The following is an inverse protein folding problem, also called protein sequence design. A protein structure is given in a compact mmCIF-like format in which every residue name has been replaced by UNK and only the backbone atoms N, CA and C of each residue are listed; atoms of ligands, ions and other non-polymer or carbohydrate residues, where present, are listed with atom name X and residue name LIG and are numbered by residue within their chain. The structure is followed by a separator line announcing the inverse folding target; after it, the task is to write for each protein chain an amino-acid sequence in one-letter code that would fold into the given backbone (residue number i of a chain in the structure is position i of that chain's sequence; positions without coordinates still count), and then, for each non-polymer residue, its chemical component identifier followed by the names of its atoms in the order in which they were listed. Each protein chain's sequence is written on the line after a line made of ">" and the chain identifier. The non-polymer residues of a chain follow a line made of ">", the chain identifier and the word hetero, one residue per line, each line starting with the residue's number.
data_IF_033929803893
#
_entry.id   IF_033929803893
#
_cell.length_a   1.000
_cell.length_b   1.000
_cell.length_c   1.000
_cell.angle_alpha   90.00
_cell.angle_beta   90.00
_cell.angle_gamma   90.00
#
_symmetry.space_group_name_H-M   'P 1'
#
loop_
_entity.id
_entity.type
_entity.pdbx_description
1 polymer ?
#
# COMPACT_ATOMS: atom_id res chain seq x y z
N UNK A 1 -18.41 -1.39 -3.86
CA UNK A 1 -17.71 -0.58 -4.51
C UNK A 1 -16.83 -1.39 -4.52
N UNK A 2 -15.93 -1.33 -5.41
CA UNK A 2 -14.16 -2.03 -5.15
C UNK A 2 -13.24 -0.64 -4.67
N UNK A 3 -12.18 -1.01 -3.67
CA UNK A 3 -11.48 -0.62 -3.15
C UNK A 3 -10.57 0.82 -3.74
N UNK A 4 -10.77 0.69 -5.36
CA UNK A 4 -10.14 1.69 -6.39
C UNK A 4 -11.30 2.38 -6.81
N UNK A 5 -12.79 2.47 -6.49
CA UNK A 5 -13.51 3.15 -6.64
C UNK A 5 -13.48 4.56 -7.23
N UNK A 6 -13.03 5.21 -5.99
CA UNK A 6 -12.63 6.92 -5.62
C UNK A 6 -11.36 7.03 -6.91
N UNK A 7 -10.89 6.46 -6.71
CA UNK A 7 -9.51 6.32 -7.75
C UNK A 7 -9.78 6.50 -9.56
N UNK A 8 -11.01 6.14 -9.21
CA UNK A 8 -11.61 5.49 -10.57
C UNK A 8 -12.50 6.79 -11.18
N UNK A 9 -12.78 7.20 -10.12
CA UNK A 9 -13.98 8.15 -10.23
C UNK A 9 -13.28 9.32 -10.49
N UNK A 10 -12.03 9.93 -9.81
CA UNK A 10 -11.10 10.78 -9.76
C UNK A 10 -10.22 10.89 -11.09
N UNK A 11 -10.05 9.96 -11.53
CA UNK A 11 -9.43 9.42 -13.12
C UNK A 11 -10.28 9.92 -14.18
N UNK A 12 -11.46 9.95 -14.42
CA UNK A 12 -12.46 10.18 -15.18
C UNK A 12 -12.35 11.33 -16.51
N UNK A 13 -11.77 12.32 -15.74
CA UNK A 13 -11.37 13.47 -16.54
C UNK A 13 -9.76 13.56 -16.97
N UNK A 14 -8.97 12.53 -16.58
CA UNK A 14 -7.48 12.14 -16.89
C UNK A 14 -6.80 11.07 -17.51
N UNK A 15 -5.78 12.05 -18.53
CA UNK A 15 -5.26 10.68 -19.01
C UNK A 15 -4.01 10.17 -18.45
N UNK A 16 -4.27 8.35 -18.91
CA UNK A 16 -3.77 7.32 -18.21
C UNK A 16 -3.32 6.54 -18.81
N UNK A 17 -2.35 6.66 -18.58
CA UNK A 17 -1.40 5.23 -19.31
C UNK A 17 -0.77 4.26 -18.70
N UNK A 18 -1.57 3.21 -18.76
CA UNK A 18 -1.22 2.08 -18.11
C UNK A 18 -0.08 1.01 -18.47
N UNK A 19 -0.07 0.35 -17.55
CA UNK A 19 1.22 -0.58 -17.87
C UNK A 19 2.53 -0.02 -18.46
N UNK A 20 2.78 1.10 -17.68
CA UNK A 20 3.76 2.14 -18.00
C UNK A 20 5.08 2.19 -17.07
N UNK A 21 6.03 1.82 -16.90
CA UNK A 21 6.81 1.60 -15.82
C UNK A 21 7.96 3.35 -16.23
N UNK A 22 7.98 3.99 -15.57
CA UNK A 22 8.95 5.15 -15.44
C UNK A 22 10.01 4.83 -15.01
N UNK A 23 11.07 4.66 -15.49
CA UNK A 23 13.17 3.99 -15.28
C UNK A 23 13.74 5.57 -14.92
N UNK A 24 12.95 6.71 -15.38
CA UNK A 24 14.09 8.12 -15.20
C UNK A 24 12.93 9.37 -15.29
N UNK A 25 13.51 10.25 -14.79
CA UNK A 25 13.14 11.72 -14.48
C UNK A 25 14.08 12.18 -15.39
N UNK A 26 14.63 13.21 -16.51
CA UNK A 26 15.32 13.77 -16.96
C UNK A 26 15.21 15.13 -17.39
N UNK A 27 15.90 16.18 -16.61
CA UNK A 27 15.62 17.36 -17.08
C UNK A 27 15.74 17.59 -18.68
N UNK A 28 14.71 18.51 -19.25
CA UNK A 28 14.85 18.65 -20.73
C UNK A 28 14.72 20.26 -20.58
N UNK A 29 15.38 21.01 -21.75
CA UNK A 29 15.47 22.40 -22.51
C UNK A 29 14.36 23.25 -21.71
N UNK A 30 12.97 22.26 -20.83
CA UNK A 30 11.92 23.38 -20.47
C UNK A 30 11.55 22.25 -20.27
N UNK A 31 11.31 21.78 -18.61
CA UNK A 31 10.89 20.88 -17.73
C UNK A 31 10.97 19.40 -17.71
N UNK A 32 10.93 18.42 -17.79
CA UNK A 32 11.16 16.90 -17.72
C UNK A 32 10.44 16.37 -18.48
N UNK A 33 11.79 15.25 -19.25
CA UNK A 33 11.71 14.17 -20.14
C UNK A 33 11.06 13.03 -19.00
N UNK A 34 10.18 11.99 -19.44
CA UNK A 34 9.82 10.60 -18.53
C UNK A 34 10.28 9.69 -19.96
N UNK A 35 11.68 9.11 -19.59
CA UNK A 35 12.00 7.85 -19.64
C UNK A 35 11.17 6.69 -19.33
N UNK A 36 11.16 5.40 -20.39
CA UNK A 36 10.82 4.13 -19.67
C UNK A 36 11.81 3.21 -19.35
N UNK A 37 12.11 2.31 -18.92
CA UNK A 37 12.75 1.12 -18.81
C UNK A 37 14.03 0.88 -19.67
N UNK A 38 13.69 0.84 -20.86
CA UNK A 38 14.15 0.78 -22.16
C UNK A 38 15.16 2.36 -22.32
N UNK A 39 14.69 3.04 -21.85
CA UNK A 39 15.35 4.91 -21.98
C UNK A 39 14.65 5.21 -23.61
N UNK A 40 13.31 4.63 -23.49
CA UNK A 40 12.43 5.30 -24.19
C UNK A 40 11.87 6.67 -24.33
N UNK A 41 11.47 7.80 -24.54
CA UNK A 41 10.69 8.99 -23.76
C UNK A 41 9.31 8.74 -24.04
N UNK A 42 8.48 9.14 -23.00
CA UNK A 42 7.66 8.84 -23.02
C UNK A 42 6.69 10.19 -23.28
N UNK A 43 7.71 11.35 -23.22
CA UNK A 43 7.04 12.55 -23.32
C UNK A 43 8.21 13.88 -22.33
N UNK A 44 7.91 14.63 -22.85
CA UNK A 44 8.11 15.59 -22.12
C UNK A 44 7.25 16.59 -21.04
N UNK A 45 7.40 17.59 -20.19
CA UNK A 45 6.53 17.70 -19.14
C UNK A 45 6.95 18.89 -18.55
N UNK A 46 5.87 20.01 -18.23
CA UNK A 46 6.49 21.34 -17.61
C UNK A 46 6.40 21.13 -16.16
N UNK A 47 6.01 19.86 -15.82
CA UNK A 47 6.11 19.52 -14.11
C UNK A 47 5.51 18.21 -13.99
N UNK A 48 6.04 17.79 -12.97
CA UNK A 48 6.37 16.43 -13.06
C UNK A 48 5.53 15.95 -11.25
N UNK A 49 4.84 15.38 -11.07
CA UNK A 49 4.32 15.25 -9.58
C UNK A 49 4.53 13.25 -9.33
N UNK A 50 5.51 13.15 -8.45
CA UNK A 50 6.15 11.51 -7.91
C UNK A 50 5.50 11.51 -6.53
N UNK A 51 4.12 10.67 -6.92
CA UNK A 51 3.59 10.04 -5.96
C UNK A 51 3.84 8.58 -5.44
N UNK A 52 4.93 7.98 -5.54
CA UNK A 52 5.36 7.06 -4.96
C UNK A 52 6.36 6.46 -3.74
N UNK A 53 6.22 5.68 -2.89
CA UNK A 53 7.34 5.50 -1.67
C UNK A 53 8.70 6.97 -2.18
N UNK A 54 8.94 6.82 -0.89
CA UNK A 54 9.97 7.99 -1.20
C UNK A 54 11.50 7.02 -1.39
N UNK A 55 11.95 6.20 -0.92
CA UNK A 55 12.89 5.54 -0.91
C UNK A 55 13.14 4.90 -3.16
N UNK A 56 11.58 4.62 -3.73
CA UNK A 56 11.71 4.09 -4.94
C UNK A 56 11.59 5.56 -5.88
N UNK A 57 11.00 6.73 -5.00
CA UNK A 57 11.01 8.21 -5.88
C UNK A 57 12.55 9.09 -5.91
N UNK A 58 13.25 8.68 -4.43
CA UNK A 58 14.50 8.57 -4.97
C UNK A 58 15.67 8.10 -5.75
N UNK A 59 15.50 6.84 -6.31
CA UNK A 59 15.87 6.39 -7.27
C UNK A 59 15.71 7.12 -9.00
N UNK A 60 14.32 7.59 -8.85
CA UNK A 60 13.67 8.57 -10.41
C UNK A 60 14.51 9.93 -10.22
N UNK A 61 14.52 10.50 -8.82
CA UNK A 61 14.62 11.80 -9.31
C UNK A 61 16.31 11.94 -9.81
N UNK A 62 16.61 13.04 -10.05
CA UNK A 62 17.79 13.11 -10.68
C UNK A 62 18.83 13.51 -9.59
N UNK A 63 19.90 13.23 -9.64
CA UNK A 63 21.25 12.71 -8.24
C UNK A 63 21.33 14.83 -7.82
N UNK A 64 21.33 15.29 -9.05
CA UNK A 64 21.03 16.71 -7.95
C UNK A 64 19.95 17.52 -7.61
N UNK A 65 19.03 16.56 -7.72
CA UNK A 65 17.79 17.17 -6.86
C UNK A 65 18.05 17.67 -5.61
N UNK A 66 17.92 18.60 -5.16
CA UNK A 66 17.60 18.98 -3.99
C UNK A 66 16.77 17.90 -3.27
N UNK A 67 15.40 17.56 -3.69
CA UNK A 67 14.54 16.72 -3.16
C UNK A 67 14.79 15.21 -2.64
N UNK A 68 16.23 14.52 -3.78
CA UNK A 68 16.83 13.42 -3.28
C UNK A 68 17.18 13.41 -1.75
N UNK A 69 17.66 14.78 -1.04
CA UNK A 69 18.41 14.99 0.32
C UNK A 69 17.48 14.89 1.25
N UNK A 70 15.67 16.11 1.17
CA UNK A 70 14.73 15.85 1.95
C UNK A 70 14.00 13.91 2.14
N UNK A 71 13.95 13.48 1.12
CA UNK A 71 12.88 12.31 1.04
C UNK A 71 13.91 10.55 1.69
N UNK A 72 15.44 11.57 1.15
CA UNK A 72 15.83 10.63 1.66
C UNK A 72 15.87 9.76 3.33
N UNK A 73 15.35 11.39 4.07
CA UNK A 73 15.08 10.55 5.81
C UNK A 73 14.23 10.19 6.27
N UNK A 74 12.98 10.10 4.44
CA UNK A 74 11.78 8.84 5.00
C UNK A 74 11.72 7.69 4.66
N UNK A 75 11.24 7.04 5.66
CA UNK A 75 11.55 5.44 5.63
C UNK A 75 10.02 5.36 6.18
N UNK A 76 10.12 3.51 5.84
CA UNK A 76 8.45 2.99 6.46
C UNK A 76 8.37 1.79 7.00
N UNK A 77 7.39 1.68 7.79
CA UNK A 77 7.37 0.30 8.29
C UNK A 77 6.20 -0.48 7.26
N UNK A 78 7.02 -1.82 7.28
CA UNK A 78 6.22 -2.96 5.71
C UNK A 78 5.15 -3.14 6.89
N UNK A 79 4.29 -4.03 6.35
CA UNK A 79 3.00 -4.69 6.88
C UNK A 79 2.42 -6.17 6.05
N UNK A 80 2.80 -7.27 6.93
CA UNK A 80 2.11 -8.17 6.25
C UNK A 80 0.77 -8.21 6.21
N UNK A 81 -0.03 -8.17 5.17
CA UNK A 81 -1.68 -8.45 5.16
C UNK A 81 -1.95 -9.59 4.83
N UNK A 82 -3.65 -10.15 5.36
CA UNK A 82 -4.17 -11.41 4.93
C UNK A 82 -5.16 -10.88 4.72
N UNK A 83 -5.50 -11.61 3.55
CA UNK A 83 -7.12 -11.21 2.49
C UNK A 83 -7.58 -13.27 2.95
N UNK A 84 -8.67 -13.03 3.92
CA UNK A 84 -9.20 -14.74 4.11
C UNK A 84 -10.61 -14.48 4.07
N UNK A 85 -11.07 -15.55 3.35
CA UNK A 85 -12.90 -15.86 3.29
C UNK A 85 -13.09 -17.36 4.38
N UNK A 86 -14.26 -16.94 4.59
CA UNK A 86 -14.36 -18.39 5.40
C UNK A 86 -16.09 -18.84 4.82
N UNK A 87 -16.38 -19.69 4.98
CA UNK A 87 -17.64 -20.45 4.15
C UNK A 87 -18.87 -20.16 5.52
N UNK A 88 -18.79 -19.97 6.23
CA UNK A 88 -19.50 -19.58 7.29
C UNK A 88 -19.62 -18.12 7.99
N UNK A 89 -21.11 -17.18 7.89
CA UNK A 89 -20.54 -15.88 8.68
C UNK A 89 -19.62 -15.88 9.90
N UNK A 90 -19.59 -14.96 10.11
CA UNK A 90 -18.73 -14.74 11.62
C UNK A 90 -19.85 -14.39 12.63
N UNK A 91 -20.45 -14.77 13.67
CA UNK A 91 -21.37 -14.59 14.34
C UNK A 91 -20.94 -13.25 15.62
N UNK A 92 -19.96 -12.73 15.09
CA UNK A 92 -19.38 -10.96 15.98
C UNK A 92 -20.46 -10.05 15.13
N UNK A 93 -20.63 -8.64 16.24
CA UNK A 93 -21.33 -7.41 14.72
C UNK A 93 -20.04 -6.86 13.94
N UNK A 94 -19.17 -6.52 14.91
CA UNK A 94 -18.67 -5.37 14.71
C UNK A 94 -17.85 -5.62 13.28
N UNK A 95 -17.55 -4.45 12.92
CA UNK A 95 -17.02 -4.15 11.51
C UNK A 95 -15.62 -3.98 11.42
N UNK A 96 -14.75 -3.72 12.24
CA UNK A 96 -13.16 -3.91 12.40
C UNK A 96 -13.03 -3.45 13.99
N UNK A 97 -11.45 -3.94 14.33
CA UNK A 97 -11.04 -4.46 15.22
C UNK A 97 -9.50 -3.72 15.50
N UNK A 98 -9.18 -3.00 16.66
CA UNK A 98 -7.96 -2.80 16.70
C UNK A 98 -6.79 -3.83 18.05
N UNK A 99 -6.84 -4.97 17.74
CA UNK A 99 -6.58 -5.79 18.82
C UNK A 99 -5.48 -5.35 19.54
N UNK A 100 -5.59 -5.55 20.94
CA UNK A 100 -4.37 -5.68 22.04
C UNK A 100 -3.75 -6.22 22.43
N UNK A 101 -1.61 -6.12 22.57
CA UNK A 101 -1.40 -7.65 22.63
C UNK A 101 -1.39 -8.59 22.02
N UNK A 102 -1.04 -8.06 20.86
CA UNK A 102 -1.09 -9.30 19.55
C UNK A 102 -0.84 -8.72 18.78
N UNK A 103 -0.15 -9.80 17.41
CA UNK A 103 0.70 -9.77 15.81
C UNK A 103 -0.26 -8.60 15.49
N UNK A 104 -1.85 -8.84 15.28
CA UNK A 104 -2.73 -8.25 14.48
C UNK A 104 -2.91 -6.43 15.29
N UNK A 105 -2.30 -5.94 14.43
CA UNK A 105 -2.59 -3.75 14.60
C UNK A 105 -4.42 -3.71 13.81
N UNK A 106 -4.50 -4.61 12.71
CA UNK A 106 -6.41 -3.93 12.04
C UNK A 106 -6.89 -5.47 12.01
N UNK A 107 -8.29 -5.70 12.53
CA UNK A 107 -8.93 -6.48 11.34
C UNK A 107 -9.95 -5.68 11.06
N UNK A 108 -10.17 -6.08 9.96
CA UNK A 108 -11.35 -5.75 9.05
C UNK A 108 -12.39 -6.67 8.47
N UNK A 109 -13.78 -6.54 8.36
CA UNK A 109 -14.82 -7.14 8.10
C UNK A 109 -15.14 -6.56 6.83
N UNK A 110 -14.67 -7.10 5.18
CA UNK A 110 -14.73 -6.32 4.41
C UNK A 110 -16.51 -6.94 3.96
N UNK A 111 -17.34 -7.51 4.27
CA UNK A 111 -19.23 -7.37 4.01
C UNK A 111 -19.77 -6.57 4.85
N UNK A 112 -19.07 -5.94 5.70
CA UNK A 112 -19.63 -4.55 6.76
C UNK A 112 -19.45 -3.64 5.43
N UNK A 113 -18.72 -3.38 4.47
CA UNK A 113 -19.17 -1.91 3.55
C UNK A 113 -20.17 -2.34 2.75
N UNK A 114 -20.53 -1.19 2.49
CA UNK A 114 -21.68 -0.90 1.74
C UNK A 114 -21.95 -1.62 0.41
N UNK A 115 -22.63 -1.89 -0.35
CA UNK A 115 -22.63 -2.76 -1.62
C UNK A 115 -22.03 -4.12 -1.54
N UNK A 116 -21.60 -4.61 -0.64
CA UNK A 116 -20.67 -5.76 -0.65
C UNK A 116 -21.63 -6.92 -0.37
N UNK A 117 -21.78 -7.90 -0.98
CA UNK A 117 -22.29 -9.10 -0.82
C UNK A 117 -21.79 -9.89 0.38
N UNK A 118 -22.61 -10.07 1.25
CA UNK A 118 -22.43 -10.98 2.32
C UNK A 118 -22.60 -12.46 2.49
N UNK A 119 -22.72 -13.01 0.83
CA UNK A 119 -23.03 -14.65 0.96
C UNK A 119 -22.19 -15.08 1.53
N UNK A 120 -20.60 -14.68 1.55
CA UNK A 120 -19.50 -15.44 2.32
C UNK A 120 -19.13 -14.00 3.22
N UNK A 121 -18.28 -14.46 4.42
CA UNK A 121 -17.35 -13.95 5.27
C UNK A 121 -16.33 -13.24 4.65
N UNK A 122 -15.65 -12.21 5.16
CA UNK A 122 -14.34 -11.87 4.59
C UNK A 122 -14.03 -10.98 5.61
N UNK A 123 -12.83 -11.35 5.59
CA UNK A 123 -11.67 -10.43 6.63
C UNK A 123 -10.19 -10.09 6.10
N UNK A 124 -10.04 -8.95 6.85
CA UNK A 124 -8.80 -8.44 6.18
C UNK A 124 -7.90 -8.09 7.65
N UNK A 125 -6.66 -9.04 7.33
CA UNK A 125 -5.68 -8.56 9.03
C UNK A 125 -4.78 -8.04 8.43
N UNK A 126 -4.02 -6.87 9.10
CA UNK A 126 -2.91 -6.23 8.89
C UNK A 126 -1.68 -6.76 10.44
N UNK A 127 -1.02 -7.17 10.45
CA UNK A 127 -0.19 -7.28 11.32
C UNK A 127 0.78 -6.05 11.96
N UNK A 128 1.12 -5.96 12.82
CA UNK A 128 1.57 -5.35 13.75
C UNK A 128 3.20 -4.84 12.28
N UNK A 129 4.12 -3.85 12.46
CA UNK A 129 4.65 -3.03 12.03
C UNK A 129 6.29 -4.28 12.23
N UNK A 130 6.18 -3.73 13.87
CA UNK A 130 7.27 -5.30 14.44
C UNK A 130 7.49 -6.48 14.08
N UNK A 131 6.49 -7.26 14.24
CA UNK A 131 5.69 -8.86 13.79
C UNK A 131 6.89 -8.62 11.89
N UNK A 132 5.65 -8.04 11.31
CA UNK A 132 5.99 -7.54 10.43
C UNK A 132 7.59 -7.32 9.50
N UNK A 133 8.24 -6.45 10.20
CA UNK A 133 9.76 -6.49 10.05
C UNK A 133 10.65 -7.95 10.34
N UNK A 134 10.35 -8.64 11.52
CA UNK A 134 10.96 -9.89 11.66
C UNK A 134 10.24 -10.89 10.72
N UNK A 135 9.19 -10.54 10.31
CA UNK A 135 8.86 -11.52 8.52
C UNK A 135 9.62 -11.29 7.42
N UNK A 136 10.16 -10.36 7.06
CA UNK A 136 10.26 -10.26 6.14
C UNK A 136 11.02 -11.63 5.05
N UNK A 137 10.93 -11.88 4.18
CA UNK A 137 11.14 -12.78 3.12
C UNK A 137 10.71 -13.83 3.61
N UNK A 138 9.08 -13.79 4.71
CA UNK A 138 8.79 -15.14 4.82
C UNK A 138 7.72 -15.97 4.05
N UNK A 139 7.51 -17.06 4.00
CA UNK A 139 6.51 -17.64 2.98
C UNK A 139 5.13 -16.68 3.43
N UNK A 140 4.56 -16.60 1.99
CA UNK A 140 3.17 -16.15 2.72
C UNK A 140 1.82 -17.27 2.86
N UNK A 141 2.43 -18.68 2.45
CA UNK A 141 1.32 -18.74 3.48
C UNK A 141 1.80 -19.71 4.98
N UNK A 142 2.48 -19.66 5.30
CA UNK A 142 2.74 -19.50 6.58
C UNK A 142 2.71 -18.63 7.50
N UNK A 143 2.70 -17.32 6.95
CA UNK A 143 2.36 -15.99 7.16
C UNK A 143 1.21 -16.25 7.69
N UNK A 144 -0.24 -16.24 6.44
CA UNK A 144 -1.21 -16.24 6.52
C UNK A 144 -2.06 -17.05 7.63
N UNK A 145 -1.55 -18.44 7.56
CA UNK A 145 -1.95 -18.99 8.64
C UNK A 145 -1.25 -18.79 10.11
N UNK A 146 -0.50 -18.13 10.60
CA UNK A 146 0.18 -17.37 11.70
C UNK A 146 -1.13 -16.63 11.88
N UNK A 147 -1.17 -15.62 10.88
CA UNK A 147 -1.90 -14.68 11.62
C UNK A 147 -3.67 -15.25 11.30
N UNK A 148 -4.37 -16.15 10.86
CA UNK A 148 -5.26 -16.68 11.18
C UNK A 148 -5.42 -17.51 12.23
N UNK A 149 -4.31 -17.93 12.91
CA UNK A 149 -4.43 -18.53 14.13
C UNK A 149 -4.52 -17.28 15.51
N UNK A 150 -3.35 -16.31 15.11
CA UNK A 150 -3.80 -15.09 16.11
C UNK A 150 -5.02 -14.32 16.39
N UNK A 151 -5.66 -14.42 14.58
CA UNK A 151 -7.32 -13.80 14.94
C UNK A 151 -7.89 -15.08 15.08
N UNK A 152 -8.17 -16.23 15.41
CA UNK A 152 -8.94 -16.65 16.36
C UNK A 152 -8.84 -16.67 17.45
N UNK A 153 -7.83 -16.31 18.19
CA UNK A 153 -6.91 -16.07 19.36
C UNK A 153 -7.86 -15.22 19.94
N UNK A 154 -7.42 -13.56 19.32
CA UNK A 154 -8.29 -12.55 19.82
C UNK A 154 -9.79 -12.07 19.87
N UNK A 155 -10.00 -12.55 18.68
CA UNK A 155 -11.50 -13.15 18.18
C UNK A 155 -12.56 -13.59 19.03
N UNK A 156 -11.55 -14.63 20.18
CA UNK A 156 -12.49 -15.82 20.96
C UNK A 156 -13.53 -16.79 20.09
N UNK A 157 -13.69 -16.34 18.70
CA UNK A 157 -14.24 -16.94 18.06
C UNK A 157 -13.41 -18.50 17.47
N UNK A 158 -14.44 -19.54 16.98
CA UNK A 158 -13.86 -20.89 16.90
C UNK A 158 -13.24 -20.73 15.47
N UNK A 159 -12.84 -21.44 14.73
CA UNK A 159 -12.53 -21.70 13.34
C UNK A 159 -13.36 -21.94 12.70
N UNK A 160 -13.24 -21.50 11.50
CA UNK A 160 -14.32 -21.62 10.49
C UNK A 160 -13.20 -22.29 9.09
N UNK A 161 -14.01 -22.70 8.88
CA UNK A 161 -13.19 -23.49 7.15
C UNK A 161 -13.08 -22.05 6.16
N UNK A 162 -11.93 -22.19 5.89
CA UNK A 162 -11.31 -21.47 4.93
C UNK A 162 -11.84 -21.44 3.78
N UNK A 163 -12.26 -20.72 2.51
CA UNK A 163 -12.32 -21.04 1.44
C UNK A 163 -11.39 -20.39 0.52
N UNK A 164 -10.99 -19.68 1.33
CA UNK A 164 -10.19 -18.73 0.41
C UNK A 164 -8.87 -18.00 1.53
N UNK A 165 -7.67 -17.89 1.42
CA UNK A 165 -6.64 -17.15 2.02
C UNK A 165 -5.64 -16.46 0.53
N UNK A 166 -4.89 -15.28 1.35
CA UNK A 166 -3.85 -15.25 0.28
C UNK A 166 -3.42 -14.15 1.48
N UNK A 167 -1.67 -14.25 1.39
CA UNK A 167 -1.05 -13.01 1.82
C UNK A 167 -0.47 -12.39 1.56
N UNK A 168 -0.09 -10.99 1.61
CA UNK A 168 0.92 -10.27 0.97
C UNK A 168 1.31 -9.34 1.71
N UNK A 169 3.12 -8.95 1.40
CA UNK A 169 4.08 -8.08 2.21
C UNK A 169 4.12 -6.41 1.28
N UNK A 170 3.42 -5.77 2.18
CA UNK A 170 3.48 -4.39 1.70
C UNK A 170 4.88 -4.19 2.26
N UNK A 171 5.58 -3.52 1.77
CA UNK A 171 7.31 -3.10 2.26
C UNK A 171 6.67 -1.30 2.65
N UNK A 172 6.26 -1.01 2.11
CA UNK A 172 6.08 0.28 1.87
C UNK A 172 5.02 0.85 2.93
N UNK A 173 4.33 0.28 3.90
CA UNK A 173 2.95 0.86 4.21
C UNK A 173 2.80 1.87 5.21
N UNK A 174 3.50 2.14 5.80
CA UNK A 174 3.35 3.31 6.80
C UNK A 174 4.01 4.18 7.28
N UNK A 175 4.57 5.34 6.67
CA UNK A 175 5.76 6.23 7.12
C UNK A 175 6.19 5.82 8.28
N UNK A 176 7.47 6.03 9.29
CA UNK A 176 7.97 5.64 10.79
C UNK A 176 7.66 6.83 11.27
N UNK A 177 7.91 8.27 10.53
CA UNK A 177 7.88 9.33 11.22
C UNK A 177 6.62 10.25 10.48
N UNK A 178 5.72 10.69 11.07
CA UNK A 178 4.60 11.64 10.60
C UNK A 178 5.62 12.72 10.00
N UNK A 179 4.98 12.93 8.72
CA UNK A 179 5.40 13.77 7.78
C UNK A 179 4.54 15.53 7.98
N UNK A 180 5.36 16.50 8.77
CA UNK A 180 4.59 17.96 8.64
C UNK A 180 4.32 18.50 7.34
N UNK A 181 4.87 18.26 6.45
CA UNK A 181 5.19 18.96 4.63
C UNK A 181 4.03 18.25 3.83
N UNK A 182 3.10 18.84 3.33
CA UNK A 182 1.80 17.99 2.71
C UNK A 182 2.44 17.40 1.36
N UNK A 183 3.75 17.98 0.56
CA UNK A 183 4.61 17.75 -0.28
C UNK A 183 6.08 18.25 -0.21
N UNK A 184 6.84 17.71 -1.05
CA UNK A 184 8.64 18.25 -1.23
C UNK A 184 8.60 19.14 -2.50
N UNK A 185 8.87 19.59 -2.79
CA UNK A 185 9.25 20.81 -4.02
C UNK A 185 10.81 21.09 -4.64
N UNK A 186 11.05 20.77 -5.69
CA UNK A 186 12.17 21.55 -6.27
C UNK A 186 12.61 22.97 -5.90
N UNK A 187 13.43 23.62 -5.99
CA UNK A 187 13.88 25.13 -5.94
C UNK A 187 12.33 25.78 -7.07
N UNK A 188 12.26 25.40 -7.93
CA UNK A 188 11.35 25.70 -9.15
C UNK A 188 9.86 25.64 -8.99
N UNK A 189 9.45 24.45 -8.22
CA UNK A 189 8.05 23.92 -8.60
C UNK A 189 7.96 23.18 -9.74
N UNK A 190 8.69 22.54 -10.04
CA UNK A 190 8.36 22.06 -11.26
C UNK A 190 8.31 20.27 -11.38
N UNK A 191 8.67 19.49 -9.89
CA UNK A 191 8.81 18.29 -9.57
C UNK A 191 8.57 18.38 -8.22
N UNK A 192 7.40 17.57 -7.59
CA UNK A 192 7.04 17.31 -6.51
C UNK A 192 7.00 16.11 -5.77
#
# INVERSE_FOLDING_TARGET
>A
PAMNSLCKHLANALEIKKQTRIGEIRPADSGWDLLNDEGESLGQFDRVVVSIPAEQAAILLPREAELVGQISSVSFHPCWSVMAGFEQPLTDQWAGAFPQASTLAWIARNNTKPERNDAFEHVVLHATADWSSKKEGADPAAVAEELLQEFWRVSGMAPSAISYQNAHWWKYSTPVQKQTDGCYLNKNGTIA
#
